data_IF_558226687651
#
_entry.id   IF_558226687651
#
_cell.length_a   1.000
_cell.length_b   1.000
_cell.length_c   1.000
_cell.angle_alpha   90.00
_cell.angle_beta   90.00
_cell.angle_gamma   90.00
#
_symmetry.space_group_name_H-M   'P 1'
#
loop_
_entity.id
_entity.type
_entity.pdbx_description
1 polymer ?
#
# COMPACT_ATOMS: atom_id res chain seq x y z
N UNK A 1 9.84 -25.51 24.56
CA UNK A 1 10.16 -24.01 24.09
C UNK A 1 8.95 -23.51 24.34
N UNK A 2 9.30 -22.79 25.39
CA UNK A 2 8.22 -21.17 25.59
C UNK A 2 7.89 -20.84 24.50
N UNK A 3 7.55 -20.52 23.88
CA UNK A 3 7.05 -19.25 22.72
C UNK A 3 6.54 -18.70 24.09
N UNK A 4 7.30 -17.42 24.08
CA UNK A 4 6.67 -16.11 25.21
C UNK A 4 6.02 -15.33 24.00
N UNK A 5 4.58 -15.49 24.31
CA UNK A 5 3.91 -14.59 23.56
C UNK A 5 4.49 -13.19 23.50
N UNK A 6 4.16 -12.41 22.85
CA UNK A 6 5.05 -10.89 22.73
C UNK A 6 3.67 -10.36 23.22
N UNK A 7 3.24 -9.58 23.95
CA UNK A 7 1.89 -9.20 24.61
C UNK A 7 2.53 -7.66 23.54
N UNK A 8 1.59 -7.31 22.30
CA UNK A 8 1.09 -6.35 21.52
C UNK A 8 0.44 -5.03 22.47
N UNK A 9 1.45 -4.36 22.67
CA UNK A 9 0.49 -3.27 23.30
C UNK A 9 0.17 -1.71 22.71
N UNK A 10 -0.86 -1.53 21.99
CA UNK A 10 -1.27 -0.29 21.55
C UNK A 10 -1.31 1.25 21.88
N UNK A 11 -0.52 1.68 22.76
CA UNK A 11 -0.53 3.02 23.49
C UNK A 11 -1.80 3.84 22.89
N UNK A 12 -2.21 3.95 21.67
CA UNK A 12 -3.48 5.06 21.13
C UNK A 12 -4.65 4.38 21.21
N UNK A 13 -4.91 3.09 21.49
CA UNK A 13 -5.91 2.38 21.59
C UNK A 13 -5.77 2.49 22.92
N UNK A 14 -5.25 2.07 24.04
CA UNK A 14 -5.18 2.11 25.32
C UNK A 14 -5.19 3.53 26.07
N UNK A 15 -5.12 4.92 25.06
CA UNK A 15 -5.76 6.30 25.55
C UNK A 15 -6.36 6.58 25.48
N UNK A 16 -7.44 5.52 24.39
CA UNK A 16 -8.76 5.30 23.58
C UNK A 16 -8.79 7.04 22.25
N UNK A 17 -7.14 7.60 21.58
CA UNK A 17 -7.51 8.28 21.01
C UNK A 17 -8.26 7.80 19.83
N UNK A 18 -8.97 8.32 19.07
CA UNK A 18 -9.84 8.49 17.86
C UNK A 18 -8.62 9.05 16.49
N UNK A 19 -8.93 8.60 15.08
CA UNK A 19 -8.45 8.89 14.12
C UNK A 19 -8.75 10.75 14.23
N UNK A 20 -9.20 11.04 14.50
CA UNK A 20 -9.98 12.81 14.87
C UNK A 20 -8.77 13.34 15.67
N UNK A 21 -8.98 12.98 16.90
CA UNK A 21 -7.88 13.13 17.75
C UNK A 21 -6.09 13.36 17.37
N UNK A 22 -5.98 12.61 16.59
CA UNK A 22 -4.80 11.88 15.71
C UNK A 22 -4.27 13.30 14.56
N UNK A 23 -5.73 13.14 13.97
CA UNK A 23 -5.02 14.24 12.97
C UNK A 23 -5.08 15.61 13.20
N UNK A 24 -5.81 15.98 14.67
CA UNK A 24 -5.96 17.43 15.16
C UNK A 24 -4.39 17.36 15.55
N UNK A 25 -3.95 16.26 16.62
CA UNK A 25 -2.44 16.45 17.26
C UNK A 25 -1.27 16.81 15.59
N UNK A 26 -1.58 16.11 14.14
CA UNK A 26 -0.49 16.28 13.56
C UNK A 26 -0.84 18.06 12.44
N UNK A 27 -2.19 18.43 12.68
CA UNK A 27 -2.88 19.59 12.26
C UNK A 27 -1.87 20.57 13.26
N UNK A 28 -1.91 20.43 14.42
CA UNK A 28 -0.53 21.15 15.23
C UNK A 28 0.90 21.53 15.35
N UNK A 29 1.01 20.73 14.54
CA UNK A 29 2.63 20.40 14.47
C UNK A 29 3.06 21.62 13.42
N UNK A 30 4.55 21.73 13.20
CA UNK A 30 5.43 22.60 12.37
C UNK A 30 5.40 22.23 11.48
N UNK A 31 5.47 21.14 10.62
CA UNK A 31 6.13 20.40 9.74
C UNK A 31 4.36 19.71 9.50
N UNK A 32 4.31 19.43 7.96
CA UNK A 32 3.33 18.75 7.25
C UNK A 32 3.88 17.39 6.56
N UNK A 33 3.37 16.17 6.52
CA UNK A 33 3.54 15.12 5.79
C UNK A 33 2.74 15.47 4.49
N UNK A 34 2.08 16.53 4.60
CA UNK A 34 1.47 16.64 2.86
C UNK A 34 0.52 15.10 2.28
N UNK A 35 -0.20 14.59 3.16
CA UNK A 35 -0.99 13.83 3.21
C UNK A 35 -2.54 14.59 3.26
N UNK A 36 -3.89 13.76 2.03
CA UNK A 36 -5.02 14.27 2.33
C UNK A 36 -5.38 13.28 3.71
N UNK A 37 -5.55 14.62 4.24
CA UNK A 37 -6.16 14.18 5.82
C UNK A 37 -7.70 14.31 5.93
N UNK A 38 -8.96 14.40 4.51
CA UNK A 38 -9.94 14.05 4.66
C UNK A 38 -9.73 12.34 4.43
N UNK A 39 -8.89 11.83 3.96
CA UNK A 39 -8.72 9.84 3.79
C UNK A 39 -8.64 9.14 4.80
N UNK A 40 -9.63 8.06 4.79
CA UNK A 40 -10.00 7.19 6.02
C UNK A 40 -8.04 6.70 5.86
N UNK A 41 -7.79 6.36 4.42
CA UNK A 41 -6.27 5.77 4.42
C UNK A 41 -5.51 6.33 3.05
N UNK A 42 -4.52 6.40 3.13
CA UNK A 42 -3.35 7.09 1.78
C UNK A 42 -3.13 5.78 1.27
N UNK A 43 -3.10 5.88 0.17
CA UNK A 43 -2.02 4.98 -0.62
C UNK A 43 -0.99 4.86 -0.76
N UNK A 44 -0.53 6.34 -0.04
CA UNK A 44 0.93 6.29 0.16
C UNK A 44 1.38 5.57 1.89
N UNK A 45 0.26 5.16 2.34
CA UNK A 45 0.64 4.56 3.72
C UNK A 45 1.43 3.17 3.16
N UNK A 46 2.34 2.47 4.19
CA UNK A 46 2.74 1.10 4.43
C UNK A 46 4.01 1.33 3.01
N UNK A 47 4.70 0.40 2.38
CA UNK A 47 5.65 0.01 1.84
C UNK A 47 4.95 0.06 0.37
N UNK A 48 6.11 1.21 -0.63
CA UNK A 48 6.24 1.37 -1.51
C UNK A 48 5.15 0.19 -3.06
N UNK A 49 4.25 0.53 -3.56
CA UNK A 49 3.46 -0.91 -5.00
C UNK A 49 3.15 -1.80 -3.64
N UNK A 50 3.09 -1.97 -2.89
CA UNK A 50 2.88 -2.69 -1.65
C UNK A 50 1.93 -3.84 -2.43
N UNK A 51 2.13 -5.24 -3.07
CA UNK A 51 0.98 -6.14 -3.54
C UNK A 51 -0.29 -6.58 -2.67
N UNK A 52 -0.10 -5.94 -1.40
CA UNK A 52 -1.55 -5.96 -0.48
C UNK A 52 -2.23 -4.76 -0.72
N UNK A 53 -2.08 -3.76 -1.55
CA UNK A 53 -2.27 -2.92 -2.06
C UNK A 53 -3.61 -3.05 -3.16
N UNK A 54 -4.48 -2.73 -3.45
CA UNK A 54 -5.31 -2.95 -4.26
C UNK A 54 -4.91 -2.22 -5.60
N UNK A 55 -5.23 -3.10 -6.63
CA UNK A 55 -4.49 -2.98 -8.25
C UNK A 55 -4.41 -1.72 -8.72
N UNK A 56 -5.85 -1.31 -8.62
CA UNK A 56 -5.98 0.14 -8.94
C UNK A 56 -5.38 1.24 -8.30
N UNK A 57 -4.88 1.02 -7.27
CA UNK A 57 -4.51 1.88 -6.76
C UNK A 57 -2.92 1.89 -6.86
N UNK A 58 -2.04 1.15 -6.78
CA UNK A 58 -1.29 0.25 -7.55
C UNK A 58 -0.81 1.29 -9.07
N UNK A 59 -1.47 0.58 -9.47
CA UNK A 59 -1.49 1.18 -11.24
C UNK A 59 -1.82 3.03 -11.11
N UNK A 60 -2.20 3.18 -10.22
CA UNK A 60 -2.80 5.02 -10.28
C UNK A 60 -0.87 5.63 -10.04
N UNK A 61 -0.46 4.47 -8.69
CA UNK A 61 0.41 5.26 -8.29
C UNK A 61 1.60 4.75 -9.39
N UNK A 62 1.34 3.87 -10.20
CA UNK A 62 2.74 4.15 -11.51
C UNK A 62 2.22 4.79 -12.39
N UNK A 63 1.04 5.26 -12.53
CA UNK A 63 0.94 6.50 -13.40
C UNK A 63 1.39 7.87 -12.97
N UNK A 64 1.58 8.06 -11.79
CA UNK A 64 1.90 9.22 -10.99
C UNK A 64 3.51 9.00 -11.25
N UNK A 65 4.06 7.80 -11.26
CA UNK A 65 5.55 7.76 -11.14
C UNK A 65 6.16 6.05 -11.72
N UNK A 66 5.95 6.08 -13.12
CA UNK A 66 6.27 4.73 -13.60
C UNK A 66 7.64 3.88 -13.33
N UNK A 67 8.51 4.96 -12.59
CA UNK A 67 9.82 4.06 -12.47
C UNK A 67 9.74 3.61 -11.33
N UNK A 68 8.97 3.74 -10.43
CA UNK A 68 8.49 2.79 -8.73
C UNK A 68 8.63 1.35 -8.96
N UNK A 69 7.61 1.38 -10.46
CA UNK A 69 7.86 -0.50 -10.68
C UNK A 69 8.98 -1.16 -11.20
N UNK A 70 9.93 -0.64 -11.43
CA UNK A 70 10.92 -1.32 -11.86
C UNK A 70 11.62 -1.90 -11.06
N UNK A 71 11.67 -2.10 -9.71
CA UNK A 71 12.63 -2.69 -8.80
C UNK A 71 11.24 -3.82 -8.44
N UNK A 72 10.13 -3.94 -8.51
CA UNK A 72 9.26 -4.97 -8.52
C UNK A 72 9.01 -5.77 -9.78
N UNK A 73 9.00 -5.17 -10.75
CA UNK A 73 9.35 -5.89 -12.39
C UNK A 73 10.70 -6.80 -11.55
N UNK A 74 11.45 -6.01 -11.85
CA UNK A 74 12.83 -6.70 -11.47
C UNK A 74 12.86 -8.43 -9.94
N UNK A 75 12.29 -8.06 -9.43
CA UNK A 75 12.17 -9.10 -8.39
C UNK A 75 11.01 -10.18 -8.98
N UNK A 76 9.79 -9.94 -9.37
CA UNK A 76 9.15 -10.53 -9.70
C UNK A 76 10.04 -12.04 -10.96
N UNK A 77 10.64 -11.26 -11.75
CA UNK A 77 11.20 -11.67 -12.81
C UNK A 77 12.50 -12.81 -12.07
N UNK A 78 12.84 -11.97 -11.33
CA UNK A 78 14.53 -13.13 -10.53
C UNK A 78 13.85 -14.03 -9.67
N UNK A 79 12.45 -13.95 -8.74
CA UNK A 79 12.65 -15.26 -8.19
C UNK A 79 11.36 -15.52 -8.29
N UNK A 80 10.33 -15.30 -9.28
CA UNK A 80 8.69 -15.21 -8.71
C UNK A 80 8.40 -15.94 -10.44
N UNK A 81 9.06 -15.66 -11.33
CA UNK A 81 8.73 -16.28 -12.65
C UNK A 81 7.39 -15.61 -13.00
N UNK A 82 6.58 -16.41 -13.72
CA UNK A 82 5.06 -16.41 -14.06
C UNK A 82 3.88 -15.67 -12.93
N UNK A 83 4.32 -16.36 -12.12
CA UNK A 83 3.25 -16.50 -10.51
C UNK A 83 3.50 -15.15 -10.17
N UNK A 84 3.98 -14.52 -10.21
CA UNK A 84 4.32 -13.17 -9.58
C UNK A 84 4.01 -13.15 -8.05
N UNK A 85 4.10 -11.66 -7.20
CA UNK A 85 3.42 -11.93 -5.88
C UNK A 85 2.20 -12.16 -5.40
N UNK A 86 1.18 -12.03 -6.10
CA UNK A 86 -0.36 -12.40 -5.86
C UNK A 86 -0.99 -13.34 -7.10
N UNK A 87 -1.64 -14.45 -7.04
CA UNK A 87 -1.97 -15.11 -8.09
C UNK A 87 -2.62 -14.71 -9.02
N UNK A 88 -3.74 -14.01 -7.58
CA UNK A 88 -4.90 -13.13 -8.17
C UNK A 88 -4.68 -12.13 -9.32
N UNK A 89 -3.42 -11.62 -9.02
CA UNK A 89 -2.73 -9.86 -9.61
C UNK A 89 -2.36 -10.00 -10.77
N UNK A 90 -2.57 -8.91 -11.62
CA UNK A 90 -1.81 -8.76 -12.93
C UNK A 90 -0.42 -8.58 -12.38
N UNK A 91 1.00 -9.16 -13.32
CA UNK A 91 2.23 -8.68 -12.86
C UNK A 91 2.65 -7.53 -12.76
N UNK A 92 3.19 -6.68 -12.12
CA UNK A 92 4.15 -5.71 -12.16
C UNK A 92 4.16 -4.72 -13.46
N UNK A 93 4.98 -5.68 -14.29
CA UNK A 93 4.40 -5.31 -15.66
C UNK A 93 3.90 -5.05 -16.60
N UNK A 94 2.21 -5.85 -16.16
CA UNK A 94 1.45 -5.56 -16.62
C UNK A 94 0.28 -4.64 -16.12
N UNK A 95 0.53 -4.25 -15.09
CA UNK A 95 0.33 -3.21 -14.29
C UNK A 95 1.29 -1.64 -14.67
N UNK A 96 2.17 -1.51 -15.07
CA UNK A 96 3.44 -0.92 -15.90
C UNK A 96 2.45 -0.25 -17.29
N UNK A 97 2.35 -1.36 -18.17
CA UNK A 97 1.75 -1.73 -19.31
C UNK A 97 -0.16 -0.48 -19.45
N UNK A 98 -0.49 -0.84 -18.65
CA UNK A 98 -1.98 -0.52 -18.09
C UNK A 98 -1.94 0.99 -17.98
N UNK A 99 -0.65 1.44 -16.79
CA UNK A 99 -0.58 2.59 -16.11
C UNK A 99 -0.23 3.78 -17.61
N UNK A 100 0.93 2.67 -18.62
CA UNK A 100 1.02 3.75 -19.08
C UNK A 100 0.51 4.04 -20.86
N UNK A 101 -0.32 2.98 -21.20
CA UNK A 101 -1.47 2.55 -22.23
C UNK A 101 -2.43 3.38 -22.15
N UNK A 102 -2.69 4.57 -21.07
CA UNK A 102 -4.20 5.23 -20.35
C UNK A 102 -5.20 4.38 -20.94
N UNK A 103 -4.76 2.93 -20.92
CA UNK A 103 -6.17 1.96 -20.71
C UNK A 103 -7.33 2.06 -19.63
N UNK A 104 -8.28 1.74 -19.79
CA UNK A 104 -9.95 1.63 -19.16
C UNK A 104 -9.34 1.09 -17.95
N UNK A 105 -9.24 1.97 -16.90
CA UNK A 105 -9.36 1.78 -15.31
C UNK A 105 -10.34 0.44 -15.28
N UNK A 106 -11.45 0.36 -16.12
CA UNK A 106 -12.47 -0.26 -15.64
C UNK A 106 -12.56 -1.77 -15.96
N UNK A 107 -11.94 -2.34 -17.05
CA UNK A 107 -11.43 -3.75 -17.17
C UNK A 107 -10.71 -4.23 -15.98
N UNK A 108 -10.11 -3.40 -15.23
CA UNK A 108 -9.34 -4.61 -13.47
C UNK A 108 -10.55 -4.69 -12.59
N UNK A 109 -10.16 -5.84 -12.14
CA UNK A 109 -11.38 -6.48 -10.76
C UNK A 109 -10.97 -5.22 -9.94
N UNK A 110 -11.82 -4.68 -8.74
CA UNK A 110 -11.88 -3.91 -7.58
C UNK A 110 -11.62 -4.78 -6.90
N UNK A 111 -10.66 -5.11 -7.02
CA UNK A 111 -9.46 -5.94 -5.32
C UNK A 111 -9.70 -5.09 -3.99
N UNK A 112 -9.84 -5.38 -3.07
CA UNK A 112 -9.76 -4.38 -1.69
C UNK A 112 -7.83 -4.34 -1.44
N UNK A 113 -8.02 -3.26 -0.69
CA UNK A 113 -6.47 -3.68 -0.18
C UNK A 113 -6.73 -4.01 0.67
N UNK A 114 -5.57 -5.15 1.16
CA UNK A 114 -5.41 -5.54 2.67
C UNK A 114 -4.85 -5.09 3.33
N UNK A 115 -4.94 -5.11 4.49
CA UNK A 115 -4.44 -4.33 5.47
C UNK A 115 -2.80 -4.92 6.06
N UNK A 116 -1.90 -4.32 5.49
CA UNK A 116 -0.86 -5.15 6.13
C UNK A 116 -0.22 -5.23 7.53
N UNK A 117 -0.37 -6.09 8.28
CA UNK A 117 0.01 -6.36 9.46
C UNK A 117 1.56 -6.91 9.23
N UNK A 118 2.45 -5.75 9.09
CA UNK A 118 3.31 -5.60 9.45
C UNK A 118 4.21 -5.71 10.37
N UNK A 119 4.02 -6.49 11.50
CA UNK A 119 4.26 -6.33 12.83
C UNK A 119 5.64 -7.42 12.72
N UNK A 120 6.95 -6.79 12.96
CA UNK A 120 8.21 -7.05 13.20
C UNK A 120 7.60 -8.06 14.54
#
# INVERSE_FOLDING_TARGET
>A
TLFRSKESVCPVHTAGDTIREINAFWLRQDFRLNLPLAAKSTPLSNCDLCFLKGTKTIIQMIKDDPSRADWWIKTEERYLGEGGFAKEKPSYRRMKEIALSQGDLFDIPDDATIPCMCTD
#
